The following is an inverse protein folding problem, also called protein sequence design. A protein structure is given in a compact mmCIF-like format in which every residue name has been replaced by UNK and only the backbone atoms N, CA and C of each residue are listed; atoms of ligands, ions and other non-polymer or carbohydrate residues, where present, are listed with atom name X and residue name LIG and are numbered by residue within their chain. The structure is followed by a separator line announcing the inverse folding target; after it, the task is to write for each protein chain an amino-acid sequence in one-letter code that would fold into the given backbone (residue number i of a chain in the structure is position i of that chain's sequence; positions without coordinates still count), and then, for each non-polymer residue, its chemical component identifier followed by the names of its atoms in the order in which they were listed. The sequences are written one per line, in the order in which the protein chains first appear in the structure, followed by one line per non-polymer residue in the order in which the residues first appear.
data_IF_331646986882
#
_entry.id   IF_331646986882
#
_cell.length_a   1.000
_cell.length_b   1.000
_cell.length_c   1.000
_cell.angle_alpha   90.00
_cell.angle_beta   90.00
_cell.angle_gamma   90.00
#
_symmetry.space_group_name_H-M   'P 1'
#
loop_
_entity.id
_entity.type
_entity.pdbx_description
1 polymer ?
#
# COMPACT_ATOMS: atom_id res chain seq x y z
N UNK A 1 -34.58 33.20 -32.08
CA UNK A 1 -34.52 33.31 -30.99
C UNK A 1 -33.24 32.79 -29.74
N UNK A 2 -32.83 34.13 -29.08
CA UNK A 2 -31.77 34.06 -28.11
C UNK A 2 -32.37 33.45 -26.83
N UNK A 3 -30.96 32.12 -26.27
CA UNK A 3 -31.02 32.77 -24.90
C UNK A 3 -29.92 32.22 -24.29
N UNK A 4 -29.10 33.46 -24.51
CA UNK A 4 -27.78 33.11 -23.18
C UNK A 4 -28.01 32.97 -22.13
N UNK A 5 -27.39 31.67 -21.14
CA UNK A 5 -27.16 31.73 -19.44
C UNK A 5 -25.84 31.83 -19.37
N UNK A 6 -25.12 32.40 -19.05
CA UNK A 6 -23.64 32.83 -18.19
C UNK A 6 -23.98 32.26 -16.84
N UNK A 7 -22.91 31.79 -16.43
CA UNK A 7 -22.46 32.32 -14.74
C UNK A 7 -20.81 31.82 -14.41
N UNK A 8 -20.16 32.62 -14.65
CA UNK A 8 -19.12 32.93 -13.12
C UNK A 8 -18.08 31.54 -13.08
N UNK A 9 -16.53 32.30 -13.32
CA UNK A 9 -15.39 30.96 -12.78
C UNK A 9 -15.46 32.01 -11.29
N UNK A 10 -14.22 30.84 -10.51
CA UNK A 10 -13.68 31.49 -9.76
C UNK A 10 -12.49 30.69 -10.22
N UNK A 11 -11.73 31.17 -10.11
CA UNK A 11 -9.88 30.48 -10.72
C UNK A 11 -9.04 30.85 -9.18
N UNK A 12 -9.13 29.76 -8.31
CA UNK A 12 -7.99 29.45 -7.71
C UNK A 12 -6.81 29.31 -8.24
N UNK A 13 -5.35 29.96 -8.12
CA UNK A 13 -4.36 29.61 -8.45
C UNK A 13 -4.22 29.22 -6.53
N UNK A 14 -3.45 28.04 -6.48
CA UNK A 14 -2.83 26.46 -5.70
C UNK A 14 -2.08 26.12 -6.42
N UNK A 15 -0.86 25.66 -6.06
CA UNK A 15 -0.12 24.83 -6.98
C UNK A 15 0.33 23.80 -5.07
N UNK A 16 -0.82 22.51 -5.62
CA UNK A 16 -1.10 21.03 -4.65
C UNK A 16 -1.99 20.46 -5.37
N UNK A 17 -1.11 19.17 -5.85
CA UNK A 17 -2.02 17.87 -6.14
C UNK A 17 -3.87 17.66 -5.40
N UNK A 18 -4.88 17.81 -5.78
CA UNK A 18 -5.67 17.68 -5.61
C UNK A 18 -5.78 15.95 -5.96
N UNK A 19 -6.20 15.27 -5.26
CA UNK A 19 -6.84 13.70 -5.43
C UNK A 19 -8.44 13.85 -5.61
N UNK A 20 -8.67 13.97 -7.37
CA UNK A 20 -10.02 13.95 -7.60
C UNK A 20 -10.63 12.49 -7.17
N UNK A 21 -11.73 12.15 -6.38
CA UNK A 21 -12.25 11.50 -5.57
C UNK A 21 -13.57 11.68 -6.52
N UNK A 22 -13.73 10.18 -8.01
CA UNK A 22 -15.08 10.29 -8.27
C UNK A 22 -16.00 9.48 -8.00
N UNK A 23 -17.08 10.05 -8.22
CA UNK A 23 -18.36 9.84 -7.14
C UNK A 23 -18.97 7.95 -7.64
N UNK A 24 -18.27 7.33 -8.41
CA UNK A 24 -18.56 6.19 -8.33
C UNK A 24 -17.93 4.78 -7.83
N UNK A 25 -17.03 5.28 -6.43
CA UNK A 25 -16.87 4.22 -5.68
C UNK A 25 -17.44 4.33 -4.41
N UNK A 26 -19.00 4.96 -4.66
CA UNK A 26 -19.75 4.78 -3.24
C UNK A 26 -20.94 3.87 -3.47
N UNK A 27 -20.93 2.73 -3.60
CA UNK A 27 -22.75 2.25 -4.26
C UNK A 27 -23.09 1.75 -2.49
N UNK A 28 -24.08 2.84 -2.46
CA UNK A 28 -24.74 2.69 -1.12
C UNK A 28 -26.02 2.22 -1.40
N UNK A 29 -26.28 1.38 -0.08
CA UNK A 29 -27.15 0.91 -0.06
C UNK A 29 -28.58 1.71 0.07
N UNK A 30 -29.69 1.84 -0.51
CA UNK A 30 -30.72 2.85 -0.73
C UNK A 30 -31.59 2.47 0.63
N UNK A 31 -31.56 3.66 1.48
CA UNK A 31 -32.19 4.01 2.70
C UNK A 31 -31.50 4.64 4.02
N UNK A 32 -29.96 4.30 3.89
CA UNK A 32 -29.36 4.32 5.16
C UNK A 32 -28.56 5.73 4.92
N UNK A 33 -29.29 6.88 5.72
CA UNK A 33 -28.34 7.97 5.76
C UNK A 33 -27.10 7.50 6.66
N UNK A 34 -26.02 7.49 6.36
CA UNK A 34 -24.39 7.16 6.29
C UNK A 34 -23.55 7.94 6.32
N UNK A 35 -23.18 8.34 7.22
CA UNK A 35 -21.80 9.46 6.56
C UNK A 35 -20.45 8.44 6.84
N UNK A 36 -20.05 8.76 5.59
CA UNK A 36 -18.77 8.24 5.26
C UNK A 36 -17.43 8.98 5.66
N UNK A 37 -16.47 8.13 6.62
CA UNK A 37 -15.14 9.18 6.43
C UNK A 37 -14.14 8.16 6.43
N UNK A 38 -13.27 9.03 5.29
CA UNK A 38 -12.29 8.32 5.17
C UNK A 38 -10.85 9.36 4.53
N UNK A 39 -9.54 9.27 5.53
CA UNK A 39 -9.63 7.93 6.28
C UNK A 39 -10.25 8.22 7.72
N UNK A 40 -10.25 7.67 8.61
CA UNK A 40 -10.94 8.10 10.27
C UNK A 40 -10.01 8.38 10.79
N UNK A 41 -8.86 8.81 10.64
CA UNK A 41 -7.85 9.48 11.70
C UNK A 41 -6.76 10.26 9.99
N UNK A 42 -6.76 11.24 10.79
CA UNK A 42 -5.83 12.16 9.72
C UNK A 42 -4.16 12.90 10.42
N UNK A 43 -3.53 12.84 9.91
CA UNK A 43 -2.40 13.49 10.55
C UNK A 43 -1.72 14.96 9.32
N UNK A 44 -2.50 15.95 9.60
CA UNK A 44 -1.99 16.91 8.36
C UNK A 44 -0.83 17.72 8.51
N UNK A 45 0.22 16.83 8.29
CA UNK A 45 1.69 17.20 8.23
C UNK A 45 2.27 17.85 7.40
N UNK A 46 1.67 17.37 5.81
CA UNK A 46 2.15 17.98 4.79
C UNK A 46 3.33 16.85 4.00
N UNK A 47 3.11 15.97 4.75
CA UNK A 47 3.47 14.64 3.98
C UNK A 47 3.10 13.79 2.98
N UNK A 48 1.63 14.18 2.78
CA UNK A 48 0.88 13.51 1.34
C UNK A 48 0.50 12.42 2.08
N UNK A 49 0.23 11.85 3.48
CA UNK A 49 -0.20 10.67 4.04
C UNK A 49 -1.34 11.42 5.06
N UNK A 50 -2.68 11.01 5.03
CA UNK A 50 -3.59 11.17 5.51
C UNK A 50 -3.89 12.63 6.02
N UNK A 51 -3.07 13.56 5.30
CA UNK A 51 -3.16 15.01 5.25
C UNK A 51 -4.87 15.82 5.46
N UNK A 52 -5.78 14.85 4.99
CA UNK A 52 -7.32 15.25 4.90
C UNK A 52 -7.71 14.12 4.48
N UNK A 53 -9.21 14.57 5.29
CA UNK A 53 -10.08 13.16 4.96
C UNK A 53 -11.11 14.04 3.78
N UNK A 54 -12.01 12.84 3.73
CA UNK A 54 -13.33 12.75 2.69
C UNK A 54 -13.94 12.43 3.94
N UNK A 55 -15.17 13.40 3.63
CA UNK A 55 -15.96 12.80 4.68
C UNK A 55 -17.64 13.28 3.83
N UNK A 56 -18.14 12.39 3.36
CA UNK A 56 -19.27 11.92 2.38
C UNK A 56 -20.74 11.42 3.21
N UNK A 57 -21.80 13.00 2.47
CA UNK A 57 -22.98 12.85 3.16
C UNK A 57 -23.58 12.87 1.85
N UNK A 58 -24.87 12.20 2.49
CA UNK A 58 -26.13 12.26 1.14
C UNK A 58 -26.88 13.16 1.86
N UNK A 59 -27.24 14.17 0.76
CA UNK A 59 -28.46 15.39 0.41
C UNK A 59 -29.38 14.63 0.35
N UNK A 60 -30.58 14.38 0.67
CA UNK A 60 -31.61 14.72 0.08
C UNK A 60 -32.55 16.03 -0.37
N UNK A 61 -33.48 15.43 -1.42
CA UNK A 61 -33.76 16.90 -2.18
C UNK A 61 -34.85 17.42 -1.36
N UNK A 62 -34.63 18.81 -1.11
CA UNK A 62 -35.47 20.05 -0.54
C UNK A 62 -35.45 19.98 0.70
N UNK A 63 -34.08 19.39 1.31
CA UNK A 63 -33.80 19.42 2.40
C UNK A 63 -32.45 20.03 2.60
N UNK A 64 -32.95 21.13 3.28
CA UNK A 64 -31.32 22.08 3.97
C UNK A 64 -29.94 20.66 4.75
N UNK A 65 -28.91 20.92 4.62
CA UNK A 65 -28.03 20.31 5.24
C UNK A 65 -27.11 21.32 5.46
N UNK A 66 -26.50 21.01 6.79
CA UNK A 66 -25.07 21.81 7.68
C UNK A 66 -24.42 20.53 7.94
N UNK A 67 -22.65 20.65 7.67
CA UNK A 67 -22.01 19.61 8.23
C UNK A 67 -20.88 20.42 9.19
N UNK A 68 -21.05 20.25 10.06
CA UNK A 68 -20.10 20.89 11.36
C UNK A 68 -18.88 19.83 11.58
N UNK A 69 -17.60 20.44 12.39
CA UNK A 69 -17.14 19.29 13.11
C UNK A 69 -16.87 20.30 14.70
N UNK A 70 -16.86 19.25 15.72
CA UNK A 70 -17.16 19.92 16.75
C UNK A 70 -15.70 19.28 17.80
N UNK A 71 -15.57 19.84 18.91
CA UNK A 71 -14.52 19.81 19.46
C UNK A 71 -15.41 18.71 20.90
N UNK A 72 -14.84 18.01 21.34
CA UNK A 72 -15.11 17.81 22.90
C UNK A 72 -15.99 18.47 23.75
N UNK A 73 -15.72 19.85 23.22
CA UNK A 73 -16.82 20.12 24.77
C UNK A 73 -18.23 20.85 23.79
N UNK A 74 -18.43 20.44 22.32
CA UNK A 74 -19.06 20.49 21.28
C UNK A 74 -19.39 22.21 20.58
N UNK A 75 -17.99 22.49 20.63
CA UNK A 75 -17.89 24.11 20.04
C UNK A 75 -17.02 23.46 18.61
N UNK A 76 -18.43 24.54 17.91
CA UNK A 76 -17.98 24.03 16.93
C UNK A 76 -16.20 25.03 15.71
N UNK A 77 -15.98 23.92 15.13
CA UNK A 77 -14.34 23.87 15.51
C UNK A 77 -14.36 24.35 13.83
N UNK A 78 -15.10 23.72 12.90
CA UNK A 78 -14.88 24.31 11.62
C UNK A 78 -16.71 23.64 11.10
N UNK A 79 -17.08 24.51 9.99
CA UNK A 79 -18.21 24.31 9.14
C UNK A 79 -17.71 24.23 7.58
N UNK A 80 -18.07 22.48 6.88
CA UNK A 80 -17.79 22.24 6.18
C UNK A 80 -18.75 22.64 4.86
N UNK A 81 -20.10 22.50 5.44
CA UNK A 81 -21.19 23.06 4.52
C UNK A 81 -22.16 23.56 5.82
N UNK A 82 -23.04 24.89 4.85
CA UNK A 82 -23.62 25.35 5.79
C UNK A 82 -24.93 25.72 5.17
N UNK A 83 -26.12 25.27 5.46
CA UNK A 83 -27.08 25.43 4.47
C UNK A 83 -27.52 25.07 3.20
N UNK A 84 -26.44 23.72 2.56
CA UNK A 84 -26.74 24.04 1.27
C UNK A 84 -28.26 22.77 0.87
N UNK A 85 -28.76 23.55 0.02
CA UNK A 85 -29.90 22.84 -0.86
C UNK A 85 -29.14 22.34 -1.86
N UNK A 86 -28.84 21.03 -2.22
CA UNK A 86 -28.09 20.49 -3.37
C UNK A 86 -29.55 19.79 -4.10
N UNK A 87 -28.74 19.63 -5.62
CA UNK A 87 -29.78 18.55 -6.20
C UNK A 87 -29.06 17.18 -5.99
N UNK A 88 -30.05 16.41 -5.59
CA UNK A 88 -30.17 15.36 -5.14
C UNK A 88 -28.52 14.67 -4.92
N UNK A 89 -28.14 13.98 -4.18
CA UNK A 89 -26.80 12.92 -4.18
C UNK A 89 -26.19 12.92 -2.99
N UNK A 90 -24.99 12.12 -3.23
CA UNK A 90 -23.94 12.09 -2.19
C UNK A 90 -23.05 13.08 -2.45
N UNK A 91 -22.42 13.58 -1.70
CA UNK A 91 -21.21 15.04 -1.90
C UNK A 91 -20.05 14.59 -1.09
N UNK A 92 -18.89 14.61 -0.92
CA UNK A 92 -17.89 14.48 -0.51
C UNK A 92 -17.22 15.83 -0.14
N UNK A 93 -17.12 16.27 0.97
CA UNK A 93 -16.53 17.37 1.92
C UNK A 93 -15.14 16.98 2.00
N UNK A 94 -14.40 17.64 1.67
CA UNK A 94 -12.50 17.62 2.32
C UNK A 94 -12.39 18.51 3.63
N UNK A 95 -11.85 17.48 4.65
CA UNK A 95 -11.22 18.26 5.42
C UNK A 95 -9.94 17.79 5.58
N UNK A 96 -8.97 18.78 5.99
CA UNK A 96 -7.41 19.22 6.34
C UNK A 96 -7.36 19.05 7.63
N UNK A 97 -8.18 18.91 8.63
CA UNK A 97 -7.92 18.99 9.97
C UNK A 97 -8.08 20.32 10.34
N UNK A 98 -7.99 21.42 9.94
CA UNK A 98 -8.29 23.35 9.55
C UNK A 98 -9.51 23.40 10.19
N UNK A 99 -9.14 24.76 11.60
CA UNK A 99 -10.76 25.48 11.94
C UNK A 99 -10.34 26.65 11.75
N UNK A 100 -11.03 27.72 11.15
CA UNK A 100 -10.27 29.15 11.31
C UNK A 100 -9.56 29.37 10.72
N UNK A 101 -8.98 28.97 9.56
CA UNK A 101 -7.83 28.74 8.60
C UNK A 101 -6.81 28.33 10.05
N UNK A 102 -6.61 28.06 11.00
CA UNK A 102 -5.45 26.67 11.34
C UNK A 102 -5.64 25.82 11.61
N UNK A 103 -4.39 24.78 11.83
CA UNK A 103 -4.64 23.60 12.16
C UNK A 103 -5.17 22.89 13.80
N UNK A 104 -5.89 22.14 14.02
CA UNK A 104 -6.49 21.68 15.14
C UNK A 104 -5.76 21.05 15.67
N UNK A 105 -5.34 20.61 17.16
CA UNK A 105 -5.00 20.37 17.91
C UNK A 105 -5.31 18.61 17.73
N UNK A 106 -4.32 17.27 18.26
CA UNK A 106 -4.43 16.44 18.27
C UNK A 106 -5.64 16.42 19.16
N UNK A 107 -6.97 15.35 18.68
CA UNK A 107 -8.37 14.83 19.69
C UNK A 107 -9.00 14.13 18.55
N UNK A 108 -10.05 13.63 19.25
CA UNK A 108 -11.37 13.48 18.11
C UNK A 108 -12.14 14.43 18.80
N UNK A 109 -12.58 14.21 17.03
CA UNK A 109 -13.57 15.48 16.74
C UNK A 109 -14.89 14.46 16.12
N UNK A 110 -15.78 15.30 16.34
CA UNK A 110 -17.38 14.94 15.79
C UNK A 110 -17.97 15.79 14.97
N UNK A 111 -18.24 14.38 13.93
CA UNK A 111 -18.87 15.51 12.21
C UNK A 111 -20.50 15.22 12.99
N UNK A 112 -20.99 16.42 12.87
CA UNK A 112 -22.54 16.53 12.79
C UNK A 112 -23.10 16.78 11.45
N UNK A 113 -23.93 16.20 11.42
CA UNK A 113 -24.93 16.60 10.16
C UNK A 113 -26.20 16.63 10.01
N UNK A 114 -26.51 17.77 9.99
CA UNK A 114 -27.67 18.65 10.44
C UNK A 114 -28.81 18.63 8.86
N UNK A 115 -30.11 17.86 8.97
CA UNK A 115 -31.02 17.90 8.01
C UNK A 115 -31.94 18.50 8.97
N UNK A 116 -32.14 19.97 8.06
CA UNK A 116 -33.49 20.74 7.99
C UNK A 116 -34.59 20.48 6.92
N UNK A 117 -35.78 19.56 7.17
CA UNK A 117 -36.62 19.52 6.67
C UNK A 117 -37.73 19.85 7.20
N UNK A 118 -39.22 19.27 6.97
CA UNK A 118 -40.22 19.56 7.93
C UNK A 118 -40.27 18.69 9.38
N UNK A 119 -38.74 17.78 9.56
CA UNK A 119 -38.44 17.82 10.94
C UNK A 119 -36.79 18.10 10.97
N UNK A 120 -35.75 18.60 11.85
CA UNK A 120 -34.52 18.59 12.18
C UNK A 120 -34.61 17.53 12.51
N UNK A 121 -33.62 16.51 11.86
CA UNK A 121 -32.51 15.51 12.78
C UNK A 121 -31.01 15.90 12.43
N UNK A 122 -30.70 14.64 13.31
CA UNK A 122 -29.17 14.68 12.85
C UNK A 122 -28.52 13.75 13.02
N UNK A 123 -27.19 14.02 12.41
CA UNK A 123 -26.52 12.30 12.19
C UNK A 123 -25.04 12.46 12.83
N UNK A 124 -24.16 11.56 13.42
CA UNK A 124 -23.00 11.67 14.44
C UNK A 124 -21.99 10.91 13.22
N UNK A 125 -20.49 11.19 13.17
CA UNK A 125 -19.77 10.40 13.28
C UNK A 125 -18.49 11.26 13.69
N UNK A 126 -17.45 10.49 13.71
CA UNK A 126 -16.17 10.65 14.17
C UNK A 126 -14.61 11.06 13.21
N UNK A 127 -13.60 11.59 13.62
CA UNK A 127 -12.75 11.59 13.19
C UNK A 127 -11.49 11.88 14.01
N UNK A 128 -10.59 11.68 14.23
CA UNK A 128 -9.48 11.85 14.81
C UNK A 128 -8.09 12.60 14.06
N UNK A 129 -7.55 13.64 14.57
CA UNK A 129 -6.17 14.14 13.88
C UNK A 129 -5.45 13.45 14.84
N UNK A 130 -4.33 13.60 14.54
CA UNK A 130 -3.26 12.68 15.31
C UNK A 130 -1.71 13.89 14.45
N UNK A 131 -1.14 14.08 15.64
CA UNK A 131 0.55 15.10 15.51
C UNK A 131 1.46 13.27 15.29
N UNK A 132 1.60 13.36 13.53
CA UNK A 132 2.59 12.39 13.21
C UNK A 132 3.55 12.83 12.68
N UNK A 133 4.74 12.43 12.87
CA UNK A 133 6.30 12.59 12.61
C UNK A 133 6.34 12.83 10.99
N UNK A 134 6.43 14.16 10.34
CA UNK A 134 6.82 14.02 9.08
C UNK A 134 7.31 12.81 8.25
N UNK A 135 6.65 12.38 7.50
CA UNK A 135 7.42 11.09 7.10
C UNK A 135 8.17 11.46 5.67
N UNK A 136 9.53 11.27 5.28
CA UNK A 136 10.30 11.96 3.76
C UNK A 136 9.29 10.95 2.59
N UNK A 137 9.19 11.24 1.69
CA UNK A 137 9.01 10.56 0.63
C UNK A 137 9.91 9.91 0.41
N UNK A 138 9.35 8.49 0.09
CA UNK A 138 10.42 7.15 -0.01
C UNK A 138 11.63 7.90 -1.27
N UNK A 139 13.02 7.90 -0.49
CA UNK A 139 14.11 7.75 -1.34
C UNK A 139 15.07 6.83 -1.41
N UNK A 140 15.37 6.14 -2.87
CA UNK A 140 16.15 5.14 -3.55
C UNK A 140 17.45 5.38 -3.47
N UNK A 141 18.87 4.48 -2.68
CA UNK A 141 19.79 5.27 -3.27
C UNK A 141 20.00 5.05 -4.90
N UNK A 142 20.70 5.48 -5.66
CA UNK A 142 20.98 5.97 -7.29
C UNK A 142 21.65 4.27 -7.30
N UNK A 143 22.42 3.79 -6.66
CA UNK A 143 23.32 2.45 -6.88
C UNK A 143 22.39 1.52 -7.57
N UNK A 144 23.02 0.98 -8.76
CA UNK A 144 22.58 0.00 -9.56
C UNK A 144 22.57 -1.64 -9.22
N UNK A 145 22.03 -2.06 -7.99
CA UNK A 145 22.29 -3.47 -7.34
C UNK A 145 21.07 -3.78 -8.33
N UNK A 146 21.27 -4.78 -9.25
CA UNK A 146 20.47 -5.92 -9.82
C UNK A 146 20.75 -7.21 -9.37
N UNK A 147 18.97 -7.51 -8.82
CA UNK A 147 18.89 -8.96 -7.56
C UNK A 147 19.36 -9.95 -9.22
N UNK A 148 19.62 -10.88 -8.94
CA UNK A 148 19.98 -12.20 -9.91
C UNK A 148 20.02 -13.15 -8.60
N UNK A 149 18.88 -13.93 -8.35
CA UNK A 149 18.31 -14.46 -7.10
C UNK A 149 16.78 -15.76 -7.22
N UNK A 150 16.76 -16.17 -6.40
CA UNK A 150 15.88 -16.92 -6.09
C UNK A 150 14.49 -16.88 -5.21
N UNK A 151 13.47 -17.60 -5.41
CA UNK A 151 12.39 -17.66 -4.00
C UNK A 151 13.09 -18.61 -3.49
N UNK A 152 13.85 -18.61 -1.96
CA UNK A 152 13.95 -19.42 -1.16
C UNK A 152 13.30 -19.62 0.05
N UNK A 153 12.67 -20.83 0.32
CA UNK A 153 12.07 -21.63 1.24
C UNK A 153 12.79 -21.30 2.61
N UNK A 154 12.15 -20.12 3.55
CA UNK A 154 12.82 -19.61 4.66
C UNK A 154 12.67 -20.68 6.02
N UNK A 155 11.55 -21.56 5.67
CA UNK A 155 11.39 -22.65 6.41
C UNK A 155 12.13 -23.77 6.75
N UNK A 156 12.89 -23.96 7.22
CA UNK A 156 13.89 -25.07 6.75
C UNK A 156 13.53 -26.08 6.97
N UNK A 157 12.06 -26.88 8.23
CA UNK A 157 11.35 -28.08 7.80
C UNK A 157 10.77 -28.29 6.70
N UNK A 158 10.14 -27.17 5.74
CA UNK A 158 9.80 -27.89 5.03
C UNK A 158 11.10 -28.42 3.37
N UNK A 159 11.78 -27.97 3.81
CA UNK A 159 12.75 -28.54 2.96
C UNK A 159 13.58 -30.45 4.04
N UNK A 160 13.36 -30.39 4.98
CA UNK A 160 13.21 -31.55 5.76
C UNK A 160 14.50 -31.12 6.56
N UNK A 161 14.48 -29.81 7.05
CA UNK A 161 15.88 -29.76 8.31
C UNK A 161 15.13 -29.08 9.42
N UNK A 162 15.81 -29.45 10.83
CA UNK A 162 15.50 -29.05 11.76
C UNK A 162 15.12 -27.52 11.90
N UNK A 163 14.02 -26.83 12.51
CA UNK A 163 13.46 -26.07 13.30
C UNK A 163 14.65 -25.27 13.89
N UNK A 164 15.61 -25.65 14.78
CA UNK A 164 15.93 -25.02 15.57
C UNK A 164 16.97 -24.45 15.48
N UNK A 165 17.55 -23.32 15.93
CA UNK A 165 18.63 -22.15 15.43
C UNK A 165 19.75 -23.14 15.00
N UNK A 166 20.33 -23.88 15.26
CA UNK A 166 21.22 -24.56 14.98
C UNK A 166 21.79 -25.08 13.58
N UNK A 167 20.16 -26.14 13.77
CA UNK A 167 19.62 -27.02 12.15
C UNK A 167 19.08 -26.00 11.38
N UNK A 168 18.63 -25.13 11.24
CA UNK A 168 18.12 -23.69 10.51
C UNK A 168 19.71 -23.13 9.65
N UNK A 169 20.24 -22.64 10.96
CA UNK A 169 21.94 -22.20 10.67
C UNK A 169 22.62 -22.95 9.43
N UNK A 170 22.38 -24.36 9.56
CA UNK A 170 23.33 -24.97 8.63
C UNK A 170 22.86 -25.54 7.54
N UNK A 171 21.13 -25.36 7.56
CA UNK A 171 20.03 -25.22 5.93
C UNK A 171 20.79 -24.04 5.24
N UNK A 172 20.53 -22.80 5.83
CA UNK A 172 20.93 -21.71 5.32
C UNK A 172 22.13 -21.09 4.83
N UNK A 173 23.18 -21.47 5.93
CA UNK A 173 24.97 -21.50 5.16
C UNK A 173 24.93 -22.44 3.95
N UNK A 174 24.38 -23.38 3.87
CA UNK A 174 24.78 -24.51 3.08
C UNK A 174 24.39 -24.03 1.64
N UNK A 175 22.90 -23.37 1.61
CA UNK A 175 21.91 -23.20 0.62
C UNK A 175 22.80 -21.96 0.05
N UNK A 176 23.28 -21.10 1.01
CA UNK A 176 23.87 -19.26 0.34
C UNK A 176 25.08 -19.49 -0.01
N UNK A 177 26.24 -20.90 0.63
CA UNK A 177 27.27 -20.52 -0.46
C UNK A 177 26.88 -21.08 -1.22
N UNK A 178 26.04 -22.47 -1.87
CA UNK A 178 25.95 -22.97 -3.44
C UNK A 178 25.14 -21.79 -3.89
N UNK A 179 24.41 -20.84 -3.51
CA UNK A 179 24.20 -19.68 -4.25
C UNK A 179 25.18 -19.04 -4.79
N UNK A 180 25.83 -18.29 -3.96
CA UNK A 180 26.87 -17.56 -4.19
C UNK A 180 28.06 -18.52 -4.79
N UNK A 181 28.45 -19.63 -5.25
CA UNK A 181 29.38 -20.23 -5.53
C UNK A 181 28.33 -20.38 -7.12
N UNK A 182 27.64 -19.86 -7.42
CA UNK A 182 26.83 -20.21 -8.39
C UNK A 182 26.39 -18.71 -8.93
N UNK A 183 27.38 -17.91 -8.71
CA UNK A 183 27.17 -16.29 -9.47
C UNK A 183 25.73 -15.26 -8.43
N UNK A 184 24.68 -16.23 -7.76
CA UNK A 184 23.65 -15.52 -7.48
C UNK A 184 23.91 -14.55 -6.46
N UNK A 185 23.55 -13.73 -6.31
CA UNK A 185 23.34 -12.16 -5.31
C UNK A 185 22.12 -11.99 -4.46
N UNK A 186 21.76 -12.69 -4.52
CA UNK A 186 19.94 -12.08 -3.82
C UNK A 186 19.23 -13.61 -3.93
N UNK A 187 18.19 -13.56 -2.41
CA UNK A 187 17.07 -14.36 -2.25
C UNK A 187 15.88 -13.42 -1.82
N UNK A 188 14.40 -14.08 -2.42
CA UNK A 188 13.43 -13.58 -1.47
C UNK A 188 12.99 -14.71 -0.83
N UNK A 189 12.71 -14.67 0.35
CA UNK A 189 12.61 -15.33 1.17
C UNK A 189 10.98 -15.32 2.06
N UNK A 190 10.13 -16.28 1.66
CA UNK A 190 8.87 -16.55 1.89
C UNK A 190 8.98 -17.30 3.36
N UNK A 191 7.93 -17.29 3.95
CA UNK A 191 7.81 -18.32 4.84
C UNK A 191 8.41 -18.37 6.06
N UNK A 192 9.31 -17.34 6.10
CA UNK A 192 10.75 -17.81 7.45
C UNK A 192 10.27 -17.46 8.61
N UNK A 193 10.50 -18.79 9.58
CA UNK A 193 9.37 -18.11 11.02
C UNK A 193 10.28 -16.74 11.67
N UNK A 194 9.53 -15.80 12.21
CA UNK A 194 10.05 -14.93 12.86
C UNK A 194 11.18 -15.13 14.35
N UNK A 195 11.08 -16.36 14.62
CA UNK A 195 12.43 -16.62 15.24
C UNK A 195 13.49 -17.34 14.85
N UNK A 196 13.15 -17.55 13.49
CA UNK A 196 15.11 -17.36 12.57
C UNK A 196 15.37 -16.67 11.44
N UNK A 197 14.40 -15.32 11.82
CA UNK A 197 15.08 -14.02 10.57
C UNK A 197 16.36 -13.48 11.42
N UNK A 198 16.86 -13.43 12.17
CA UNK A 198 18.17 -13.11 12.71
C UNK A 198 18.96 -14.45 12.58
N UNK A 199 18.64 -15.56 12.63
CA UNK A 199 19.52 -16.97 12.24
C UNK A 199 19.96 -16.63 10.54
N UNK A 200 18.66 -16.89 9.83
CA UNK A 200 19.01 -16.35 8.25
C UNK A 200 19.26 -14.93 8.15
N UNK A 201 19.58 -14.22 8.57
CA UNK A 201 20.24 -12.77 7.95
C UNK A 201 21.68 -12.77 8.52
N UNK A 202 21.92 -13.22 9.86
CA UNK A 202 23.48 -13.32 9.96
C UNK A 202 23.92 -14.85 8.93
N UNK A 203 23.10 -16.13 8.42
CA UNK A 203 23.95 -16.51 7.63
C UNK A 203 24.10 -16.24 6.20
N UNK A 204 23.37 -15.14 5.61
CA UNK A 204 23.64 -14.04 4.88
C UNK A 204 24.83 -12.86 4.70
N UNK A 205 24.89 -12.38 5.77
CA UNK A 205 25.94 -11.44 6.21
C UNK A 205 27.29 -12.51 6.03
N UNK A 206 27.28 -13.99 6.39
CA UNK A 206 28.44 -14.60 6.15
C UNK A 206 28.89 -15.23 5.27
N UNK A 207 27.58 -14.90 3.92
CA UNK A 207 28.22 -15.26 2.60
C UNK A 207 27.77 -14.90 1.84
N UNK A 208 27.70 -12.97 2.20
CA UNK A 208 27.47 -11.72 1.61
C UNK A 208 26.44 -11.95 0.41
N UNK A 209 25.51 -12.75 0.31
CA UNK A 209 24.05 -12.75 -0.02
C UNK A 209 22.84 -11.69 0.20
N UNK A 210 22.07 -10.77 -0.54
CA UNK A 210 21.18 -10.08 -0.04
C UNK A 210 19.87 -10.84 0.28
N UNK A 211 19.01 -10.43 1.17
CA UNK A 211 17.75 -10.85 1.43
C UNK A 211 16.66 -9.95 1.15
N UNK A 212 15.80 -9.98 0.78
CA UNK A 212 14.76 -9.57 0.77
C UNK A 212 13.40 -10.42 1.48
N UNK A 213 13.00 -9.95 2.43
CA UNK A 213 12.64 -10.94 3.68
C UNK A 213 11.12 -10.66 3.98
N UNK A 214 10.22 -11.74 3.55
CA UNK A 214 8.49 -11.32 4.00
C UNK A 214 8.87 -11.34 5.92
N UNK A 215 7.98 -10.21 6.07
CA UNK A 215 8.25 -9.80 7.41
C UNK A 215 6.27 -10.05 7.96
N UNK A 216 5.98 -11.01 8.28
CA UNK A 216 4.63 -11.73 8.33
C UNK A 216 3.83 -10.23 9.32
N UNK A 217 3.83 -9.39 10.35
CA UNK A 217 3.37 -8.29 10.67
C UNK A 217 2.95 -7.49 9.86
N UNK A 218 3.62 -7.07 8.66
CA UNK A 218 3.32 -6.30 7.98
C UNK A 218 2.73 -6.87 7.02
N UNK A 219 3.07 -8.33 6.56
CA UNK A 219 1.73 -8.73 5.85
C UNK A 219 0.57 -9.25 6.23
N UNK A 220 0.19 -9.02 7.75
CA UNK A 220 -1.13 -9.44 8.84
C UNK A 220 -1.70 -8.04 8.33
N UNK A 221 -0.99 -7.22 8.47
CA UNK A 221 -1.79 -5.85 8.74
C UNK A 221 -1.84 -5.58 7.08
N UNK A 222 -1.12 -5.28 6.09
CA UNK A 222 -1.65 -5.30 4.86
C UNK A 222 -3.00 -5.73 3.94
N UNK A 223 -3.03 -6.92 4.94
CA UNK A 223 -4.01 -8.47 4.67
C UNK A 223 -5.31 -7.90 4.96
N UNK A 224 -5.31 -7.09 6.23
CA UNK A 224 -6.61 -6.98 7.05
C UNK A 224 -7.72 -6.05 6.03
N UNK A 225 -9.15 -6.25 6.47
CA UNK A 225 -9.94 -5.67 5.24
C UNK A 225 -9.92 -4.34 5.54
N UNK A 226 -9.62 -4.34 6.72
CA UNK A 226 -10.15 -2.48 7.26
C UNK A 226 -8.93 -1.84 6.61
N UNK A 227 -9.33 -0.19 6.45
CA UNK A 227 -8.02 0.84 6.40
C UNK A 227 -7.28 1.15 7.56
N UNK A 228 -6.42 0.38 7.74
CA UNK A 228 -5.25 0.87 8.90
C UNK A 228 -4.86 2.18 9.10
N UNK A 229 -4.78 2.49 10.46
CA UNK A 229 -4.25 3.96 10.92
C UNK A 229 -2.73 4.06 10.71
N UNK A 230 -2.11 4.97 10.89
CA UNK A 230 -0.69 5.21 10.96
C UNK A 230 -0.32 4.93 11.90
N UNK A 231 -1.07 4.95 13.24
CA UNK A 231 -0.66 4.08 14.44
C UNK A 231 -0.32 2.46 14.55
N UNK A 232 -1.37 1.92 13.50
CA UNK A 232 -1.36 0.29 13.28
C UNK A 232 0.09 0.26 12.48
N UNK A 233 -0.20 1.19 11.46
CA UNK A 233 1.58 0.86 10.63
C UNK A 233 2.64 0.86 11.43
N UNK A 234 2.95 2.13 12.22
CA UNK A 234 3.92 2.47 13.44
C UNK A 234 4.04 0.89 14.25
N UNK A 235 3.19 0.53 14.84
CA UNK A 235 3.12 -0.31 15.79
C UNK A 235 3.43 -2.09 15.36
N UNK A 236 2.95 -1.50 13.52
CA UNK A 236 3.78 -2.77 12.91
C UNK A 236 5.32 -3.00 13.02
N UNK A 237 5.43 -2.17 12.15
CA UNK A 237 7.06 -1.51 11.64
C UNK A 237 7.94 -1.35 12.57
N UNK A 238 7.52 -0.33 13.53
CA UNK A 238 8.72 -0.16 14.70
C UNK A 238 9.25 -1.81 15.21
N UNK A 239 8.88 -2.66 15.78
CA UNK A 239 8.84 -3.82 16.23
C UNK A 239 10.20 -4.50 14.81
N UNK A 240 9.73 -4.86 13.86
CA UNK A 240 10.38 -5.23 12.73
C UNK A 240 11.94 -4.69 12.61
N UNK A 241 11.69 -3.08 12.25
CA UNK A 241 13.34 -2.57 12.07
C UNK A 241 14.33 -2.84 13.19
N UNK A 242 13.24 -2.56 14.46
CA UNK A 242 14.56 -2.66 15.87
C UNK A 242 15.20 -4.25 15.84
N UNK A 243 14.40 -5.26 15.24
CA UNK A 243 15.01 -6.48 15.28
C UNK A 243 16.04 -6.97 14.16
N UNK A 244 15.98 -6.59 13.11
CA UNK A 244 16.49 -6.47 11.59
C UNK A 244 17.00 -5.62 10.79
N UNK A 245 16.59 -4.57 11.41
CA UNK A 245 17.38 -3.31 10.55
C UNK A 245 18.95 -3.09 10.37
N UNK A 246 19.90 -4.23 11.47
CA UNK A 246 20.73 -4.06 11.90
C UNK A 246 21.39 -4.89 10.98
N UNK A 247 21.08 -5.55 10.25
CA UNK A 247 21.61 -7.24 9.34
C UNK A 247 22.10 -6.10 8.01
N UNK A 248 23.19 -6.16 7.52
CA UNK A 248 23.60 -5.93 5.94
C UNK A 248 23.15 -6.32 4.77
N UNK A 249 22.63 -7.72 4.91
CA UNK A 249 22.18 -8.56 4.10
C UNK A 249 20.91 -8.37 3.74
N UNK A 250 20.33 -7.38 5.05
CA UNK A 250 18.60 -7.80 4.68
C UNK A 250 18.75 -6.18 3.95
N UNK A 251 18.20 -5.99 2.79
CA UNK A 251 17.63 -5.48 1.55
C UNK A 251 16.66 -4.30 0.99
N UNK A 252 15.49 -5.89 1.42
CA UNK A 252 14.11 -5.26 1.63
C UNK A 252 13.33 -5.92 2.74
N UNK A 253 12.73 -5.06 3.08
CA UNK A 253 11.65 -5.91 3.62
C UNK A 253 10.10 -6.11 2.68
N UNK A 254 9.98 -7.55 2.67
CA UNK A 254 8.68 -7.47 1.79
C UNK A 254 7.60 -7.62 2.45
N UNK A 255 6.39 -6.62 2.17
CA UNK A 255 5.61 -6.56 2.83
C UNK A 255 4.39 -7.35 2.81
N UNK A 256 4.18 -7.59 1.31
CA UNK A 256 3.05 -8.79 1.25
C UNK A 256 4.03 -9.24 -0.24
N UNK A 257 3.32 -10.21 -0.81
CA UNK A 257 3.75 -11.07 -1.84
C UNK A 257 2.15 -11.01 -2.40
N UNK A 258 2.07 -10.74 -3.73
CA UNK A 258 1.37 -10.32 -4.56
C UNK A 258 -0.38 -10.12 -3.94
N UNK A 259 0.14 -8.45 -3.75
CA UNK A 259 -1.22 -7.74 -2.89
C UNK A 259 -2.30 -7.18 -3.85
N UNK A 260 -3.43 -7.10 -3.53
CA UNK A 260 -4.37 -7.08 -4.06
C UNK A 260 -4.69 -5.60 -4.67
N UNK A 261 -5.67 -4.95 -5.23
CA UNK A 261 -6.10 -3.76 -5.29
C UNK A 261 -6.38 -2.89 -3.44
N UNK A 262 -7.29 -4.32 -3.34
CA UNK A 262 -7.86 -3.42 -1.90
C UNK A 262 -6.79 -3.29 -0.87
N UNK A 263 -5.88 -4.24 -1.19
CA UNK A 263 -4.70 -4.15 -0.08
C UNK A 263 -3.87 -2.64 0.11
N UNK A 264 -3.56 -2.25 -1.25
CA UNK A 264 -2.61 -0.70 -1.46
C UNK A 264 -2.88 0.09 -0.53
N UNK A 265 -3.91 0.74 0.16
CA UNK A 265 -3.74 1.88 0.52
C UNK A 265 -3.04 1.28 1.80
N UNK A 266 -3.56 -0.28 2.41
CA UNK A 266 -2.51 -0.18 3.82
C UNK A 266 -1.10 -0.45 3.01
N UNK A 267 -0.47 -1.24 2.16
CA UNK A 267 0.73 -1.17 1.48
C UNK A 267 1.47 0.59 1.30
N UNK A 268 0.86 1.39 1.11
CA UNK A 268 1.19 2.74 0.83
C UNK A 268 1.92 3.32 2.28
N UNK A 269 0.66 2.69 3.33
CA UNK A 269 0.88 3.84 4.64
C UNK A 269 2.27 2.52 5.26
N UNK A 270 2.23 1.36 5.01
CA UNK A 270 3.28 0.41 5.64
C UNK A 270 4.73 1.14 4.62
N UNK A 271 5.00 1.41 3.69
CA UNK A 271 5.72 1.93 2.50
C UNK A 271 6.67 3.33 3.32
N UNK A 272 5.43 4.34 3.77
CA UNK A 272 5.76 5.49 4.16
C UNK A 272 6.11 5.36 5.83
N UNK A 273 5.79 5.06 6.47
CA UNK A 273 6.24 4.39 7.92
C UNK A 273 7.56 3.75 7.57
N UNK A 274 7.62 2.19 7.37
CA UNK A 274 9.05 2.00 6.90
C UNK A 274 10.01 3.29 6.21
N UNK A 275 10.03 4.14 5.36
CA UNK A 275 10.65 5.00 4.85
C UNK A 275 11.32 6.07 5.67
N UNK A 276 10.61 6.21 7.00
CA UNK A 276 11.07 7.09 8.29
C UNK A 276 11.97 6.49 9.17
N UNK A 277 11.67 5.09 9.09
CA UNK A 277 11.94 4.58 10.35
C UNK A 277 13.71 3.88 9.79
N UNK A 278 13.72 3.14 8.58
CA UNK A 278 14.59 2.98 8.31
C UNK A 278 14.90 3.06 6.23
N UNK A 279 15.60 4.15 6.56
CA UNK A 279 15.58 4.85 5.19
C UNK A 279 16.60 4.06 3.89
N UNK A 280 17.37 3.35 4.49
CA UNK A 280 18.07 2.03 3.62
C UNK A 280 17.34 1.39 2.82
N UNK A 281 16.63 0.58 3.71
CA UNK A 281 15.64 -0.76 3.09
C UNK A 281 14.20 -0.44 3.02
N UNK A 282 14.20 -0.31 1.39
CA UNK A 282 12.51 0.24 0.72
C UNK A 282 11.51 -0.98 1.00
N UNK A 283 10.27 -1.34 1.23
CA UNK A 283 9.27 -2.07 1.45
C UNK A 283 9.90 -2.29 -0.05
N UNK A 284 8.97 -3.93 -0.19
CA UNK A 284 8.62 -4.27 -1.49
C UNK A 284 8.06 -5.37 -1.43
N UNK A 285 7.69 -5.65 -2.66
CA UNK A 285 6.43 -6.84 -3.23
C UNK A 285 6.41 -7.05 -4.22
N UNK A 286 6.04 -8.09 -4.64
CA UNK A 286 6.12 -8.62 -6.06
C UNK A 286 4.06 -8.76 -6.69
N UNK A 287 4.03 -8.29 -7.88
CA UNK A 287 2.86 -7.96 -8.22
C UNK A 287 2.42 -9.11 -9.03
N UNK A 288 1.34 -9.87 -9.15
CA UNK A 288 0.67 -10.84 -9.62
C UNK A 288 -0.40 -9.74 -10.68
N UNK A 289 -1.04 -8.50 -10.56
CA UNK A 289 -1.97 -8.01 -11.09
C UNK A 289 -1.24 -6.68 -11.59
N UNK A 290 -1.63 -6.05 -13.12
CA UNK A 290 -0.69 -5.02 -13.23
C UNK A 290 -1.48 -3.74 -13.09
N UNK A 291 -3.16 -4.23 -12.28
CA UNK A 291 -3.59 -3.43 -11.42
C UNK A 291 -3.79 -2.63 -10.26
N UNK A 292 -3.32 -3.64 -9.86
CA UNK A 292 -2.84 -3.34 -8.80
C UNK A 292 -1.69 -2.46 -8.54
N UNK A 293 -0.46 -2.87 -9.43
CA UNK A 293 0.59 -2.15 -9.83
C UNK A 293 0.90 -0.47 -9.83
N UNK A 294 -0.87 -0.51 -10.82
CA UNK A 294 -0.62 1.23 -11.53
C UNK A 294 -1.24 1.55 -9.87
N UNK A 295 -1.97 1.19 -9.51
CA UNK A 295 -3.36 1.97 -8.56
C UNK A 295 -1.81 2.32 -7.47
N UNK A 296 -0.69 1.75 -7.22
CA UNK A 296 0.60 1.88 -6.12
C UNK A 296 1.07 2.97 -7.08
N UNK A 297 1.46 2.85 -8.29
CA UNK A 297 2.56 3.73 -8.81
C UNK A 297 1.48 4.82 -9.10
N UNK A 298 0.37 4.87 -9.40
CA UNK A 298 -0.30 6.31 -9.13
C UNK A 298 -0.36 6.99 -7.89
N UNK A 299 -0.34 6.41 -6.81
CA UNK A 299 -0.23 7.13 -5.45
C UNK A 299 0.75 7.27 -4.60
N UNK A 300 1.90 6.46 -5.00
CA UNK A 300 3.26 6.38 -4.35
C UNK A 300 4.22 6.28 -5.34
N UNK A 301 5.45 6.75 -5.21
CA UNK A 301 6.71 5.71 -5.62
C UNK A 301 7.27 4.46 -4.69
N UNK A 302 7.33 3.19 -5.52
CA UNK A 302 8.21 1.96 -5.26
C UNK A 302 9.41 2.49 -5.39
N UNK A 303 10.44 1.46 -4.86
CA UNK A 303 11.96 1.11 -5.10
C UNK A 303 12.05 0.60 -6.42
N UNK A 304 11.28 -0.40 -6.78
CA UNK A 304 10.68 -0.74 -8.07
C UNK A 304 9.30 -1.42 -7.93
N UNK A 305 9.54 -1.73 -9.43
CA UNK A 305 8.14 -2.29 -9.50
C UNK A 305 8.56 -3.59 -9.95
N UNK A 306 8.28 -4.61 -9.34
CA UNK A 306 8.40 -5.77 -9.31
C UNK A 306 7.40 -7.00 -9.90
N UNK A 307 7.57 -7.60 -11.06
CA UNK A 307 5.82 -8.43 -10.73
C UNK A 307 6.59 -9.99 -11.72
N UNK A 308 5.44 -10.67 -11.16
CA UNK A 308 5.29 -12.19 -11.16
C UNK A 308 4.67 -12.53 -12.29
N UNK A 309 4.88 -13.70 -13.09
CA UNK A 309 4.50 -13.36 -14.54
C UNK A 309 4.97 -15.15 -14.32
N UNK A 310 3.59 -15.68 -15.24
CA UNK A 310 3.79 -17.24 -14.73
C UNK A 310 3.23 -17.94 -15.97
N UNK A 311 3.46 -17.78 -17.35
CA UNK A 311 2.85 -17.88 -18.89
C UNK A 311 2.62 -19.42 -19.12
N UNK A 312 3.12 -20.51 -18.25
CA UNK A 312 3.13 -21.42 -18.68
C UNK A 312 2.12 -22.33 -18.24
N UNK A 313 1.23 -22.25 -18.52
CA UNK A 313 -0.09 -23.30 -17.53
C UNK A 313 0.11 -24.41 -18.61
N UNK A 314 -0.49 -25.67 -17.93
CA UNK A 314 -0.40 -27.42 -18.64
C UNK A 314 -0.99 -27.01 -20.11
N UNK A 315 -1.88 -26.12 -20.61
CA UNK A 315 -2.33 -25.94 -21.58
C UNK A 315 -1.27 -24.85 -22.83
N UNK A 316 -0.78 -24.39 -22.06
CA UNK A 316 0.38 -23.35 -22.97
C UNK A 316 0.93 -24.06 -24.03
N UNK A 317 0.96 -24.09 -25.01
CA UNK A 317 1.85 -25.00 -26.16
C UNK A 317 3.34 -24.52 -25.92
N UNK A 318 4.24 -25.90 -26.06
CA UNK A 318 5.22 -25.99 -25.99
C UNK A 318 6.53 -24.98 -26.73
N UNK A 319 6.96 -24.45 -26.10
CA UNK A 319 8.02 -23.67 -27.74
C UNK A 319 7.31 -22.14 -27.41
N UNK A 320 6.43 -21.53 -27.05
CA UNK A 320 5.78 -20.43 -26.85
C UNK A 320 5.95 -19.23 -25.89
N UNK A 321 5.66 -18.35 -25.91
CA UNK A 321 5.98 -17.31 -25.18
C UNK A 321 4.67 -17.26 -23.94
N UNK A 322 3.01 -18.10 -24.53
CA UNK A 322 1.88 -17.99 -23.61
C UNK A 322 1.40 -16.68 -23.66
N UNK A 323 1.12 -15.83 -22.57
CA UNK A 323 0.86 -14.97 -21.96
C UNK A 323 1.95 -13.55 -21.79
N UNK A 324 2.78 -14.15 -22.02
CA UNK A 324 4.25 -13.44 -21.40
C UNK A 324 4.58 -11.90 -21.52
N UNK A 325 4.65 -12.20 -23.37
CA UNK A 325 4.59 -10.43 -23.45
C UNK A 325 3.50 -9.58 -23.53
N UNK A 326 2.56 -10.43 -23.34
CA UNK A 326 1.05 -9.45 -23.09
C UNK A 326 0.91 -8.79 -21.53
N UNK A 327 1.55 -9.58 -20.77
CA UNK A 327 1.54 -9.10 -19.02
C UNK A 327 2.85 -8.28 -18.74
N UNK A 328 4.01 -8.82 -19.35
CA UNK A 328 4.90 -7.55 -19.54
C UNK A 328 4.75 -6.27 -19.63
N UNK A 329 4.11 -6.00 -21.51
CA UNK A 329 3.62 -4.66 -22.10
C UNK A 329 2.57 -4.06 -20.92
N UNK A 330 1.59 -4.68 -20.44
CA UNK A 330 0.77 -4.58 -19.02
C UNK A 330 1.58 -3.87 -17.61
N UNK A 331 2.78 -4.88 -17.49
CA UNK A 331 3.24 -4.29 -16.10
C UNK A 331 4.42 -2.96 -16.59
N UNK A 332 5.06 -2.57 -17.88
CA UNK A 332 5.61 -2.28 -17.93
C UNK A 332 4.75 -0.87 -18.09
N UNK A 333 3.83 -0.45 -18.39
CA UNK A 333 3.09 0.66 -18.17
C UNK A 333 2.48 0.88 -16.82
N UNK A 334 1.90 0.04 -16.24
CA UNK A 334 1.61 0.08 -14.87
C UNK A 334 3.11 0.15 -14.12
N UNK A 335 4.10 0.41 -14.19
CA UNK A 335 5.40 0.42 -13.76
C UNK A 335 5.90 1.95 -14.01
N UNK A 336 5.02 2.55 -14.88
CA UNK A 336 5.82 4.30 -15.20
C UNK A 336 7.37 3.67 -15.07
N UNK A 337 8.04 5.11 -14.90
CA UNK A 337 9.53 5.66 -14.79
C UNK A 337 9.99 4.70 -13.40
N UNK A 338 9.23 3.42 -12.99
CA UNK A 338 10.21 3.01 -11.40
C UNK A 338 10.94 2.10 -12.20
N UNK A 339 12.08 1.64 -11.67
CA UNK A 339 13.01 0.49 -12.41
C UNK A 339 12.13 -1.08 -11.96
N UNK A 340 12.68 -2.11 -12.81
CA UNK A 340 11.30 -2.90 -12.91
C UNK A 340 12.46 -4.36 -12.79
N UNK A 341 11.78 -4.89 -12.45
CA UNK A 341 12.45 -6.57 -11.73
C UNK A 341 11.43 -7.36 -12.09
N UNK A 342 11.78 -8.72 -12.98
CA UNK A 342 10.38 -9.73 -13.28
C UNK A 342 11.33 -10.68 -12.46
N UNK A 343 10.40 -11.56 -11.92
CA UNK A 343 10.14 -12.86 -11.64
C UNK A 343 9.94 -13.82 -12.71
N UNK A 344 10.94 -14.77 -12.83
CA UNK A 344 10.73 -15.49 -14.06
C UNK A 344 10.02 -16.91 -13.75
N UNK A 345 8.67 -17.21 -14.18
CA UNK A 345 8.89 -19.08 -14.45
C UNK A 345 9.73 -19.51 -14.23
N UNK A 346 10.50 -20.38 -13.48
CA UNK A 346 11.55 -21.20 -13.37
C UNK A 346 11.02 -22.91 -12.64
N UNK A 347 9.71 -23.05 -12.24
CA UNK A 347 9.05 -24.02 -11.63
C UNK A 347 7.90 -24.78 -12.24
N UNK A 348 7.03 -25.49 -11.55
CA UNK A 348 6.02 -26.24 -12.22
C UNK A 348 5.31 -26.38 -10.82
N UNK A 349 3.86 -26.46 -10.61
CA UNK A 349 3.16 -26.78 -9.90
C UNK A 349 1.98 -27.22 -10.30
N UNK A 350 1.83 -28.77 -9.98
CA UNK A 350 0.90 -29.90 -10.83
C UNK A 350 -0.53 -28.75 -10.93
N UNK A 351 -1.18 -29.39 -12.22
CA UNK A 351 -2.32 -28.71 -12.67
C UNK A 351 -2.85 -27.34 -12.48
N UNK A 352 -1.53 -26.54 -12.04
CA UNK A 352 -1.15 -25.14 -12.78
C UNK A 352 -0.43 -24.29 -13.38
N UNK A 353 0.62 -25.04 -13.28
CA UNK A 353 2.01 -24.62 -14.26
C UNK A 353 2.73 -25.81 -14.74
N UNK A 354 3.32 -25.95 -15.98
CA UNK A 354 4.49 -27.00 -16.35
C UNK A 354 5.49 -26.48 -16.53
N UNK A 355 6.38 -26.67 -16.32
CA UNK A 355 7.99 -26.80 -16.76
C UNK A 355 8.20 -25.97 -17.52
N UNK A 356 8.59 -24.77 -17.88
CA UNK A 356 9.27 -24.52 -18.91
C UNK A 356 10.10 -25.14 -19.84
N UNK A 357 10.64 -24.91 -21.23
CA UNK A 357 11.71 -25.30 -21.56
C UNK A 357 13.22 -24.46 -21.48
N UNK A 358 14.32 -24.87 -21.90
CA UNK A 358 15.31 -23.81 -21.52
C UNK A 358 15.36 -22.95 -22.52
N UNK A 359 14.72 -23.21 -23.53
CA UNK A 359 14.61 -21.66 -24.90
C UNK A 359 13.30 -21.13 -24.34
N UNK A 360 12.49 -21.51 -23.79
CA UNK A 360 11.22 -20.46 -22.99
C UNK A 360 11.43 -19.75 -21.83
N UNK A 361 12.94 -20.75 -20.72
CA UNK A 361 13.44 -19.49 -19.64
C UNK A 361 14.26 -18.61 -20.40
N UNK A 362 14.93 -19.15 -21.38
CA UNK A 362 15.97 -17.76 -22.02
C UNK A 362 15.26 -16.88 -22.52
N UNK A 363 13.82 -17.46 -23.05
CA UNK A 363 13.23 -16.34 -23.86
C UNK A 363 12.24 -14.87 -22.66
N UNK A 364 12.50 -15.35 -21.89
CA UNK A 364 11.90 -14.17 -20.91
C UNK A 364 13.20 -13.20 -20.18
N UNK A 365 14.16 -13.72 -20.14
CA UNK A 365 15.44 -13.08 -19.78
C UNK A 365 15.80 -11.92 -21.13
#
# INVERSE_FOLDING_TARGET
MSLTIRVLIITLLLCGAAATVTADDLQAVPGKQEITVTPKAISPNGDGVNDSASIAVYIPEGVRVTVEIRNRRNEVVATLLSDAVSSLGRVGLPWDGSGAGRPLPNGIYEIVVTYSGTETTRERSSIAIQSLQKWPSPRHPDEPFFPIGVWFEGNPPFAGYPADPAGAKAYYDRCFADLVAHGFNTVAVPNCPEALWETLLASADTHGIKVVLEVAPLTALVSQAETATEKDAREAVMPVVDKIGKYQSLLRYQVRDEPSVEMIPNWILVQRVLAGLDTRRPAFSCFCSADALAYLTERTRPSEAVFDIYPFAPATPPQSLGGFVNALDAYTKASKDNVKWAVLQAFAMPQAWRLPSAEELRAQT
#
